data_IF_554702952081
#
_entry.id   IF_554702952081
#
_cell.length_a   1.000
_cell.length_b   1.000
_cell.length_c   1.000
_cell.angle_alpha   90.00
_cell.angle_beta   90.00
_cell.angle_gamma   90.00
#
_symmetry.space_group_name_H-M   'P 1'
#
loop_
_entity.id
_entity.type
_entity.pdbx_description
1 polymer ?
#
# COMPACT_ATOMS: atom_id res chain seq x y z
N UNK A 1 11.73 -7.17 -5.40
CA UNK A 1 13.20 -6.44 -5.97
C UNK A 1 13.57 -5.67 -4.66
N UNK A 2 14.45 -5.43 -3.80
CA UNK A 2 14.26 -4.70 -2.82
C UNK A 2 15.36 -3.29 -3.21
N UNK A 3 14.41 -2.05 -2.74
CA UNK A 3 15.17 -0.92 -3.24
C UNK A 3 15.03 0.12 -2.40
N UNK A 4 16.34 0.53 -1.57
CA UNK A 4 16.74 1.37 -0.88
C UNK A 4 16.68 2.85 -0.94
N UNK A 5 15.73 3.78 -0.91
CA UNK A 5 16.14 5.17 -0.90
C UNK A 5 15.84 5.87 0.22
N UNK A 6 17.10 6.23 0.96
CA UNK A 6 17.46 6.78 2.31
C UNK A 6 16.49 5.91 3.43
N UNK A 7 16.12 6.08 4.56
CA UNK A 7 15.72 5.34 5.53
C UNK A 7 13.90 4.68 5.04
N UNK A 8 13.80 4.69 3.75
CA UNK A 8 12.31 3.63 3.17
C UNK A 8 13.12 2.96 2.26
N UNK A 9 11.67 1.22 2.73
CA UNK A 9 11.93 0.39 1.83
C UNK A 9 10.96 0.37 0.71
N UNK A 10 11.60 -0.30 -0.42
CA UNK A 10 10.67 -0.32 -1.69
C UNK A 10 10.67 -1.59 -2.08
N UNK A 11 9.72 -1.86 -2.02
CA UNK A 11 9.77 -3.48 -3.18
C UNK A 11 8.57 -3.36 -4.07
N UNK A 12 9.23 -4.72 -5.18
CA UNK A 12 8.03 -4.40 -6.56
C UNK A 12 7.09 -5.28 -6.75
N UNK A 13 6.31 -5.71 -6.80
CA UNK A 13 5.63 -6.85 -7.08
C UNK A 13 4.88 -6.80 -8.83
N UNK A 14 4.95 -8.22 -9.19
CA UNK A 14 3.83 -8.35 -10.58
C UNK A 14 2.90 -9.02 -9.55
N UNK A 15 1.45 -7.92 -10.05
CA UNK A 15 0.16 -8.58 -9.65
C UNK A 15 -0.44 -8.78 -10.70
N UNK A 16 -1.36 -10.04 -10.58
CA UNK A 16 -2.12 -10.68 -12.03
C UNK A 16 -3.48 -10.17 -11.05
N UNK A 17 -4.56 -9.14 -11.28
CA UNK A 17 -5.77 -9.55 -10.65
C UNK A 17 -6.88 -10.39 -11.13
N UNK A 18 -7.84 -10.83 -10.31
CA UNK A 18 -9.04 -11.21 -10.67
C UNK A 18 -9.87 -10.62 -11.48
N UNK A 19 -10.36 -11.60 -12.39
CA UNK A 19 -11.08 -10.99 -13.56
C UNK A 19 -12.67 -10.16 -12.60
N UNK A 20 -12.71 -8.64 -13.43
CA UNK A 20 -14.04 -7.88 -12.44
C UNK A 20 -13.16 -7.12 -11.41
N UNK A 21 -11.88 -7.07 -11.15
CA UNK A 21 -11.07 -6.38 -10.41
C UNK A 21 -10.02 -5.17 -10.56
N UNK A 22 -10.41 -3.64 -10.42
CA UNK A 22 -9.05 -3.05 -11.09
C UNK A 22 -7.49 -3.60 -10.88
N UNK A 23 -6.56 -3.34 -11.70
CA UNK A 23 -5.60 -3.39 -11.51
C UNK A 23 -4.55 -2.57 -9.98
N UNK A 24 -5.54 -0.89 -10.12
CA UNK A 24 -5.01 -0.39 -8.54
C UNK A 24 -5.81 -0.71 -7.47
N UNK A 25 -6.92 -1.31 -7.50
CA UNK A 25 -7.63 -2.18 -6.20
C UNK A 25 -6.74 -3.03 -5.93
N UNK A 26 -6.46 -3.95 -6.68
CA UNK A 26 -5.12 -5.13 -6.38
C UNK A 26 -3.90 -4.87 -5.69
N UNK A 27 -3.52 -3.91 -6.30
CA UNK A 27 -1.95 -2.67 -5.97
C UNK A 27 -2.23 -2.28 -4.71
N UNK A 28 -3.05 -1.50 -4.53
CA UNK A 28 -3.42 -0.82 -2.82
C UNK A 28 -4.05 -1.84 -1.89
N UNK A 29 -4.69 -2.96 -2.01
CA UNK A 29 -4.71 -4.05 -1.30
C UNK A 29 -3.55 -4.88 -0.66
N UNK A 30 -2.49 -5.00 -2.14
CA UNK A 30 -1.19 -6.15 -1.46
C UNK A 30 -0.34 -4.64 -0.61
N UNK A 31 -0.09 -3.70 -0.66
CA UNK A 31 0.63 -2.29 -0.05
C UNK A 31 -0.08 -2.28 1.12
N UNK A 32 -1.63 -2.34 1.22
CA UNK A 32 -2.10 -2.45 2.65
C UNK A 32 -2.06 -3.49 3.78
N UNK A 33 -2.14 -4.61 3.00
CA UNK A 33 -2.18 -6.13 4.00
C UNK A 33 -0.73 -6.34 4.00
N UNK A 34 0.77 -6.17 3.20
CA UNK A 34 1.77 -6.16 3.37
C UNK A 34 2.49 -5.13 4.70
N UNK A 35 1.33 -4.02 5.07
CA UNK A 35 2.12 -2.85 5.64
C UNK A 35 1.25 -3.31 7.38
N UNK A 36 0.04 -2.92 7.31
CA UNK A 36 -0.79 -2.35 8.86
C UNK A 36 -2.73 -2.06 8.06
N UNK A 37 -2.66 -2.56 6.81
CA UNK A 37 -4.19 -2.25 6.68
C UNK A 37 -4.86 -3.72 6.51
N UNK A 38 -5.97 -3.35 6.87
CA UNK A 38 -7.13 -4.72 7.25
C UNK A 38 -8.22 -4.56 6.19
N UNK A 39 -9.12 -6.05 5.86
CA UNK A 39 -10.58 -5.90 4.79
C UNK A 39 -11.47 -4.86 5.62
N UNK A 40 -11.67 -4.47 6.52
CA UNK A 40 -12.49 -2.97 7.25
C UNK A 40 -11.10 -2.30 8.13
N UNK A 41 -11.92 -0.71 8.22
CA UNK A 41 -11.33 0.34 8.34
C UNK A 41 -11.55 -0.92 10.64
N UNK A 42 -10.29 -0.15 11.40
CA UNK A 42 -10.72 -0.52 12.57
C UNK A 42 -10.24 0.77 13.63
N UNK A 43 -11.38 1.07 14.59
CA UNK A 43 -11.09 2.13 15.51
C UNK A 43 -9.34 3.06 15.96
N UNK A 44 -8.62 1.46 15.91
CA UNK A 44 -7.25 1.80 16.39
C UNK A 44 -6.34 2.78 15.32
N UNK A 45 -7.04 2.39 13.98
CA UNK A 45 -6.35 3.85 13.04
C UNK A 45 -6.72 5.10 13.43
N UNK A 46 -7.53 5.62 14.43
CA UNK A 46 -7.69 6.85 14.39
C UNK A 46 -6.51 7.00 15.95
N UNK A 47 -6.08 6.51 16.56
CA UNK A 47 -5.02 6.58 17.58
C UNK A 47 -3.31 7.36 16.91
N UNK A 48 -3.07 8.27 17.80
CA UNK A 48 -1.83 8.68 16.92
C UNK A 48 -0.96 8.13 17.38
N UNK A 49 -0.85 6.76 17.56
CA UNK A 49 0.16 5.65 17.26
C UNK A 49 0.57 5.50 15.70
N UNK A 50 -1.05 5.22 14.89
CA UNK A 50 -0.92 4.77 14.08
C UNK A 50 -0.61 5.93 12.73
N UNK A 51 -1.21 7.24 13.44
CA UNK A 51 -0.86 8.33 12.31
C UNK A 51 0.43 8.42 11.38
N UNK A 52 1.74 8.17 12.31
CA UNK A 52 2.86 7.95 11.56
C UNK A 52 2.83 7.00 10.24
N UNK A 53 2.75 6.13 10.55
CA UNK A 53 1.71 4.95 9.20
C UNK A 53 0.98 5.59 8.07
N UNK A 54 -0.19 6.56 8.45
CA UNK A 54 -0.90 6.70 8.03
C UNK A 54 -0.39 7.97 7.06
N UNK A 55 0.27 8.50 7.54
CA UNK A 55 1.05 9.76 6.79
C UNK A 55 2.34 9.70 6.20
N UNK A 56 3.01 8.42 6.62
CA UNK A 56 4.27 8.52 5.76
C UNK A 56 3.82 7.16 4.45
N UNK A 57 2.84 6.78 4.50
CA UNK A 57 1.88 6.01 3.16
C UNK A 57 0.58 6.53 3.16
N UNK A 58 0.10 7.68 2.95
CA UNK A 58 -0.91 8.06 2.30
C UNK A 58 -1.75 7.02 2.28
N UNK A 59 -2.53 7.00 3.05
CA UNK A 59 -3.94 5.57 2.63
C UNK A 59 -3.14 4.59 1.82
N UNK A 60 -2.50 4.01 1.39
CA UNK A 60 -2.20 3.16 0.37
C UNK A 60 -2.34 3.79 -1.17
N UNK A 61 -2.69 5.13 -1.91
CA UNK A 61 -3.63 5.84 -2.84
C UNK A 61 -2.59 6.34 -3.06
N UNK A 62 -1.72 7.16 -2.56
CA UNK A 62 -1.13 8.64 -3.38
C UNK A 62 -0.16 7.76 -3.79
N UNK A 63 -0.04 7.37 -5.14
CA UNK A 63 1.31 6.74 -5.70
C UNK A 63 1.94 6.22 -5.71
N UNK A 64 0.76 4.52 -6.20
CA UNK A 64 2.37 3.65 -7.03
C UNK A 64 2.66 4.59 -8.01
N UNK A 65 3.58 5.66 -8.08
CA UNK A 65 4.19 6.39 -8.74
C UNK A 65 5.48 5.65 -9.74
N UNK A 66 5.72 4.10 -8.93
CA UNK A 66 6.40 3.28 -9.72
C UNK A 66 5.26 2.05 -10.33
N UNK A 67 3.87 1.80 -9.97
CA UNK A 67 3.08 1.31 -10.87
C UNK A 67 3.43 1.84 -12.51
N UNK A 68 4.57 1.27 -13.25
CA UNK A 68 4.09 1.10 -14.79
C UNK A 68 2.98 0.47 -14.86
N UNK A 69 1.61 0.43 -15.16
CA UNK A 69 0.46 -0.26 -15.41
C UNK A 69 1.12 -0.63 -16.74
N UNK A 70 2.04 -1.86 -17.24
CA UNK A 70 1.89 -2.37 -18.35
C UNK A 70 1.03 -3.87 -17.99
#
# INVERSE_FOLDING_TARGET
>A
MLIKIANKLLDAFRVTPQPGVPPEEAGAAVAAESSSGTWTTVWTDELEISKPMRDAYGFALVSCSYCRIE
#
